data_IF_509660381463
#
_entry.id   IF_509660381463
#
_cell.length_a   1.000
_cell.length_b   1.000
_cell.length_c   1.000
_cell.angle_alpha   90.00
_cell.angle_beta   90.00
_cell.angle_gamma   90.00
#
_symmetry.space_group_name_H-M   'P 1'
#
loop_
_entity.id
_entity.type
_entity.pdbx_description
1 polymer ?
#
# COMPACT_ATOMS: atom_id res chain seq x y z
N UNK A 1 1.05 14.50 -0.24
CA UNK A 1 0.25 13.03 -0.63
C UNK A 1 -0.56 13.42 0.75
N UNK A 2 -0.61 12.78 1.93
CA UNK A 2 -1.71 12.62 2.86
C UNK A 2 -2.38 13.68 2.61
N UNK A 3 -2.17 14.77 2.75
CA UNK A 3 -3.65 15.81 2.88
C UNK A 3 -4.38 16.08 1.42
N UNK A 4 -3.77 15.40 0.38
CA UNK A 4 -4.87 14.87 -0.81
C UNK A 4 -5.80 13.62 -0.53
N UNK A 5 -5.25 12.78 -0.41
CA UNK A 5 -6.10 11.76 0.11
C UNK A 5 -7.22 11.39 1.13
N UNK A 6 -6.75 12.52 2.33
CA UNK A 6 -7.69 12.19 3.32
C UNK A 6 -8.53 13.62 3.11
N UNK A 7 -9.71 13.03 3.22
CA UNK A 7 -11.00 14.27 3.21
C UNK A 7 -10.98 15.02 4.37
N UNK A 8 -10.80 14.14 5.32
CA UNK A 8 -11.49 14.83 6.83
C UNK A 8 -10.08 14.88 7.49
N UNK A 9 -9.51 16.01 7.93
CA UNK A 9 -8.47 16.53 8.44
C UNK A 9 -9.12 16.65 10.16
N UNK A 10 -9.83 16.75 10.42
CA UNK A 10 -10.65 17.09 11.88
C UNK A 10 -10.70 15.83 12.79
N UNK A 11 -10.06 14.41 12.20
CA UNK A 11 -9.55 13.37 13.25
C UNK A 11 -8.74 12.81 12.99
N UNK A 12 -7.74 13.54 12.25
CA UNK A 12 -6.24 12.43 11.73
C UNK A 12 -5.12 13.80 11.74
N UNK A 13 -3.96 13.43 12.31
CA UNK A 13 -2.68 14.12 12.68
C UNK A 13 -2.36 13.72 11.28
N UNK A 14 -1.84 15.22 10.93
CA UNK A 14 -0.82 15.06 9.57
C UNK A 14 0.47 15.15 10.01
N UNK A 15 0.97 14.62 8.76
CA UNK A 15 2.77 14.13 9.07
C UNK A 15 2.92 12.51 9.04
N UNK A 16 4.04 12.13 9.23
CA UNK A 16 4.40 11.12 10.23
C UNK A 16 4.35 10.83 11.13
N UNK A 17 3.73 9.89 11.61
CA UNK A 17 3.85 9.33 13.09
C UNK A 17 4.79 9.24 14.25
N UNK A 18 4.24 9.99 15.35
CA UNK A 18 5.20 10.29 16.23
C UNK A 18 5.22 9.23 17.64
N UNK A 19 4.89 8.12 17.23
CA UNK A 19 4.07 6.95 17.88
C UNK A 19 4.16 5.60 17.47
N UNK A 20 4.42 4.69 18.18
CA UNK A 20 4.03 3.06 17.49
C UNK A 20 2.63 2.86 16.92
N UNK A 21 2.76 1.96 16.03
CA UNK A 21 1.42 1.71 15.51
C UNK A 21 0.96 0.47 14.79
N UNK A 22 0.02 -0.08 14.67
CA UNK A 22 0.18 -1.65 14.39
C UNK A 22 -1.21 -1.94 13.13
N UNK A 23 -1.04 -2.52 12.54
CA UNK A 23 -2.74 -3.22 11.57
C UNK A 23 -3.59 -4.49 12.24
N UNK A 24 -4.38 -4.56 12.50
CA UNK A 24 -4.76 -5.78 13.17
C UNK A 24 -6.04 -5.57 14.28
N UNK A 25 -6.42 -6.77 14.77
CA UNK A 25 -7.90 -6.25 15.77
C UNK A 25 -7.01 -5.89 17.13
N UNK A 26 -8.38 -5.75 18.00
CA UNK A 26 -7.79 -5.72 19.49
C UNK A 26 -8.70 -6.22 19.98
N UNK A 27 -8.08 -7.29 21.44
CA UNK A 27 -8.91 -8.27 22.28
C UNK A 27 -10.16 -7.24 22.20
N UNK A 28 -11.78 -7.90 22.37
CA UNK A 28 -12.90 -7.27 23.02
C UNK A 28 -13.44 -6.64 24.12
N UNK A 29 -12.74 -7.50 25.46
CA UNK A 29 -12.80 -6.99 26.86
C UNK A 29 -11.59 -6.56 27.12
N UNK A 30 -9.75 -6.54 26.95
CA UNK A 30 -8.85 -5.46 27.99
C UNK A 30 -8.80 -4.09 26.39
N UNK A 31 -8.67 -4.34 25.46
CA UNK A 31 -8.23 -3.57 24.01
C UNK A 31 -7.01 -3.67 24.05
N UNK A 32 -6.62 -4.67 24.34
CA UNK A 32 -4.96 -5.33 23.72
C UNK A 32 -4.80 -5.72 22.52
N UNK A 33 -3.63 -4.96 21.44
CA UNK A 33 -3.47 -5.10 20.41
C UNK A 33 -3.45 -6.54 19.67
N UNK A 34 -4.53 -7.18 19.10
CA UNK A 34 -3.86 -8.13 18.21
C UNK A 34 -3.16 -8.25 16.87
N UNK A 35 -1.89 -7.60 16.43
CA UNK A 35 -1.15 -7.31 14.95
C UNK A 35 -1.32 -8.18 14.34
N UNK A 36 -1.10 -8.22 13.18
CA UNK A 36 -1.26 -8.71 11.83
C UNK A 36 0.33 -7.95 11.46
N UNK A 37 -0.33 -7.10 11.51
CA UNK A 37 1.34 -6.33 10.82
C UNK A 37 1.88 -5.01 12.25
N UNK A 38 3.10 -4.82 12.44
CA UNK A 38 3.79 -3.88 13.18
C UNK A 38 4.55 -3.29 12.11
N UNK A 39 4.19 -1.69 12.74
CA UNK A 39 4.55 -0.62 11.87
C UNK A 39 6.55 -0.33 12.21
N UNK A 40 7.04 0.24 11.37
CA UNK A 40 8.60 0.40 11.42
C UNK A 40 8.60 0.91 12.98
N UNK A 41 9.56 0.92 13.54
CA UNK A 41 9.54 2.27 14.47
C UNK A 41 9.33 3.93 13.97
N UNK A 42 8.55 4.74 14.58
CA UNK A 42 8.56 5.90 14.23
C UNK A 42 9.89 6.70 14.14
N UNK A 43 10.71 6.37 14.48
CA UNK A 43 12.11 7.19 14.91
C UNK A 43 12.95 6.71 13.30
N UNK A 44 12.81 5.92 12.84
CA UNK A 44 13.15 5.36 11.70
C UNK A 44 12.61 5.55 10.43
N UNK A 45 11.58 5.67 10.35
CA UNK A 45 9.96 6.42 9.53
C UNK A 45 10.95 7.41 8.34
N UNK A 46 11.78 8.44 9.05
CA UNK A 46 11.99 9.58 8.01
C UNK A 46 13.54 8.91 7.41
N UNK A 47 13.83 8.27 7.77
CA UNK A 47 15.26 7.43 7.11
C UNK A 47 14.89 6.39 5.74
N UNK A 48 13.65 5.36 6.41
CA UNK A 48 13.03 4.58 5.61
C UNK A 48 12.23 4.61 4.15
N UNK A 49 11.27 6.45 4.36
CA UNK A 49 11.10 6.92 3.68
C UNK A 49 11.87 7.67 2.67
N UNK A 50 13.37 8.06 3.13
CA UNK A 50 14.20 8.25 1.86
C UNK A 50 14.83 7.55 1.57
N UNK A 51 15.21 6.34 1.86
CA UNK A 51 15.69 5.12 1.04
C UNK A 51 14.78 4.76 0.22
N UNK A 52 13.52 4.17 0.39
CA UNK A 52 12.12 4.33 -0.25
C UNK A 52 12.17 5.35 -1.59
N UNK A 53 12.58 6.08 -1.66
CA UNK A 53 12.39 7.79 -2.53
C UNK A 53 13.87 7.28 -3.40
N UNK A 54 15.04 7.40 -2.91
CA UNK A 54 16.46 7.07 -3.20
C UNK A 54 15.59 5.82 -3.80
N UNK A 55 15.55 4.39 -3.59
CA UNK A 55 15.00 3.63 -4.83
C UNK A 55 14.07 3.72 -5.92
N UNK A 56 13.04 4.11 -5.66
CA UNK A 56 12.19 4.65 -6.97
C UNK A 56 12.97 5.92 -7.81
N UNK A 57 13.78 6.88 -7.29
CA UNK A 57 14.76 7.14 -8.35
C UNK A 57 15.85 6.31 -9.18
N UNK A 58 16.64 5.44 -8.14
CA UNK A 58 17.25 4.47 -8.99
C UNK A 58 16.85 3.18 -9.81
N UNK A 59 15.66 3.29 -9.85
CA UNK A 59 14.53 1.88 -10.45
C UNK A 59 14.27 3.04 -11.75
N UNK A 60 13.56 4.31 -11.69
CA UNK A 60 13.06 4.88 -12.92
C UNK A 60 14.61 5.19 -13.63
N UNK A 61 16.00 5.65 -13.20
CA UNK A 61 16.69 5.79 -14.03
C UNK A 61 17.50 4.71 -14.52
N UNK A 62 17.36 3.52 -14.02
CA UNK A 62 17.87 2.41 -14.66
C UNK A 62 16.62 1.56 -15.40
N UNK A 63 15.50 2.46 -15.71
CA UNK A 63 14.49 1.75 -16.33
C UNK A 63 13.82 0.63 -16.10
N UNK A 64 13.71 0.49 -15.44
CA UNK A 64 13.02 -0.99 -14.31
C UNK A 64 11.64 -1.12 -15.07
N UNK A 65 11.55 -2.30 -14.53
CA UNK A 65 9.97 -3.00 -15.04
C UNK A 65 8.88 -1.65 -14.00
N UNK A 66 8.25 -1.33 -15.03
CA UNK A 66 6.95 -0.70 -14.14
C UNK A 66 6.38 -1.16 -12.97
N UNK A 67 6.20 -2.26 -13.20
CA UNK A 67 5.20 -3.26 -12.06
C UNK A 67 6.03 -4.11 -11.57
N UNK A 68 7.61 -4.26 -11.36
CA UNK A 68 8.18 -4.48 -10.71
C UNK A 68 8.45 -3.45 -9.34
N UNK A 69 8.66 -2.20 -10.08
CA UNK A 69 8.55 -0.72 -9.65
C UNK A 69 7.54 -0.46 -8.91
N UNK A 70 6.66 -0.45 -9.14
CA UNK A 70 5.45 0.09 -8.43
C UNK A 70 5.17 -1.69 -7.07
N UNK A 71 5.48 -2.51 -7.52
CA UNK A 71 5.58 -3.14 -6.02
C UNK A 71 6.47 -3.14 -5.30
N UNK A 72 7.78 -3.11 -5.58
CA UNK A 72 8.43 -2.57 -4.48
C UNK A 72 8.29 -1.40 -3.49
N UNK A 73 8.15 -0.56 -4.64
CA UNK A 73 8.13 0.86 -3.68
C UNK A 73 6.51 1.16 -3.17
N UNK A 74 5.44 0.75 -3.53
CA UNK A 74 3.89 0.77 -2.74
C UNK A 74 4.32 0.00 -1.46
N UNK A 75 4.46 -1.61 -2.09
CA UNK A 75 4.49 -2.40 -0.99
C UNK A 75 5.44 -2.12 0.02
N UNK A 76 6.84 -1.93 -0.17
CA UNK A 76 7.84 -0.90 0.77
C UNK A 76 7.29 -0.18 1.85
N UNK A 77 6.56 1.26 0.79
CA UNK A 77 5.58 2.11 1.79
C UNK A 77 4.42 1.46 2.44
N UNK A 78 3.58 0.43 2.37
CA UNK A 78 2.68 0.41 3.21
C UNK A 78 3.29 -0.44 4.69
N UNK A 79 4.53 -1.38 4.21
CA UNK A 79 5.16 -2.03 5.60
C UNK A 79 5.92 -1.08 6.42
N UNK A 80 6.39 0.05 6.10
CA UNK A 80 6.93 1.03 6.75
C UNK A 80 5.83 1.54 7.85
N UNK A 81 4.47 1.66 6.93
CA UNK A 81 3.34 2.37 7.51
C UNK A 81 3.48 3.57 8.22
N UNK A 82 4.03 4.92 7.41
CA UNK A 82 4.45 6.02 8.01
C UNK A 82 3.26 6.87 8.42
N UNK A 83 2.18 6.59 8.26
CA UNK A 83 1.24 7.68 9.00
C UNK A 83 0.13 6.97 9.92
N UNK A 84 -0.18 7.89 10.59
CA UNK A 84 -1.03 7.08 11.97
C UNK A 84 -2.92 6.57 10.86
N UNK A 85 -3.08 7.14 9.52
CA UNK A 85 -4.22 7.04 8.77
C UNK A 85 -3.80 7.10 7.45
N UNK A 86 -4.26 6.48 6.19
CA UNK A 86 -4.32 6.78 5.11
C UNK A 86 -3.38 5.95 4.34
N UNK A 87 -2.42 5.09 4.76
CA UNK A 87 -1.91 4.41 4.58
C UNK A 87 -1.94 3.22 3.43
N UNK A 88 -2.71 2.62 3.20
CA UNK A 88 -3.70 1.53 2.40
C UNK A 88 -4.27 2.80 1.14
N UNK A 89 -4.89 3.89 1.43
CA UNK A 89 -4.82 4.97 0.35
C UNK A 89 -4.16 5.33 -0.62
N UNK A 90 -2.68 6.00 0.34
CA UNK A 90 -1.76 5.81 -0.52
C UNK A 90 -0.77 4.92 -1.48
N UNK A 91 -0.78 3.60 -0.88
CA UNK A 91 -0.01 2.80 -1.37
C UNK A 91 -0.85 2.56 -2.86
N UNK A 92 -2.26 2.60 -2.53
CA UNK A 92 -3.16 2.51 -4.22
C UNK A 92 -2.53 3.20 -4.81
N UNK A 93 -2.94 4.62 -4.45
CA UNK A 93 -2.23 5.95 -5.12
C UNK A 93 -0.91 5.79 -5.32
N UNK A 94 -0.29 5.05 -4.79
CA UNK A 94 1.44 5.25 -5.43
C UNK A 94 1.19 3.77 -6.44
N UNK A 95 0.81 2.50 -6.75
CA UNK A 95 0.72 2.02 -7.64
C UNK A 95 0.17 2.88 -8.71
N UNK A 96 -0.59 3.24 -9.01
CA UNK A 96 -1.26 4.02 -9.81
C UNK A 96 -0.63 4.94 -10.58
N UNK A 97 0.07 5.94 -9.92
CA UNK A 97 1.53 6.98 -9.98
C UNK A 97 2.36 6.17 -10.39
N UNK A 98 2.94 5.32 -10.28
CA UNK A 98 3.98 4.93 -10.63
C UNK A 98 3.95 3.96 -12.09
N UNK A 99 3.23 3.37 -11.97
CA UNK A 99 2.96 2.69 -13.78
C UNK A 99 2.12 3.71 -14.66
N UNK A 100 1.61 4.77 -14.24
CA UNK A 100 1.36 6.15 -15.31
C UNK A 100 2.49 6.53 -15.49
N UNK A 101 3.65 6.58 -14.54
CA UNK A 101 5.02 7.69 -14.28
C UNK A 101 5.43 6.78 -15.62
N UNK A 102 5.97 5.54 -15.20
CA UNK A 102 6.51 4.85 -15.76
C UNK A 102 6.20 4.45 -17.30
N UNK A 103 4.99 4.84 -17.66
CA UNK A 103 4.41 5.12 -19.01
C UNK A 103 3.95 3.40 -19.29
N UNK A 104 2.99 2.66 -18.30
CA UNK A 104 2.99 1.29 -18.71
C UNK A 104 1.55 1.74 -19.20
N UNK A 105 0.66 3.17 -19.54
CA UNK A 105 -0.39 3.28 -20.25
C UNK A 105 -0.50 4.62 -20.70
N UNK A 106 -1.11 4.39 -21.85
CA UNK A 106 -0.72 6.29 -22.48
C UNK A 106 -1.43 7.35 -21.31
N UNK A 107 -0.61 8.61 -21.89
CA UNK A 107 -0.57 9.73 -20.61
C UNK A 107 -2.18 10.39 -21.12
N UNK A 108 -2.53 10.80 -19.49
CA UNK A 108 -4.39 10.94 -19.68
C UNK A 108 -5.36 9.96 -19.54
N UNK A 109 -4.63 8.28 -20.07
CA UNK A 109 -5.86 7.71 -19.34
C UNK A 109 -5.58 6.89 -17.63
N UNK A 110 -6.55 6.49 -17.34
CA UNK A 110 -6.62 6.23 -15.72
C UNK A 110 -6.68 4.81 -16.04
N UNK A 111 -5.70 3.92 -15.67
CA UNK A 111 -5.64 2.86 -15.42
C UNK A 111 -6.33 1.95 -14.39
N UNK A 112 -7.25 1.71 -14.04
CA UNK A 112 -8.34 0.80 -13.32
C UNK A 112 -8.04 -0.22 -12.57
N UNK A 113 -6.93 -0.29 -12.39
CA UNK A 113 -6.14 -1.50 -11.26
C UNK A 113 -6.47 -1.77 -9.86
N UNK A 114 -7.43 -0.23 -9.36
CA UNK A 114 -7.77 -1.02 -8.11
C UNK A 114 -9.02 -1.24 -7.88
N UNK A 115 -9.24 -1.69 -9.08
CA UNK A 115 -10.51 -2.55 -9.29
C UNK A 115 -10.25 -3.72 -9.19
N UNK A 116 -9.29 -3.86 -9.59
CA UNK A 116 -8.77 -5.94 -9.80
C UNK A 116 -8.15 -5.70 -8.35
N UNK A 117 -7.76 -4.77 -7.73
CA UNK A 117 -7.50 -5.33 -6.13
C UNK A 117 -8.54 -5.45 -5.01
N UNK A 118 -9.53 -4.42 -5.38
CA UNK A 118 -10.19 -4.81 -4.50
C UNK A 118 -11.41 -6.04 -5.05
N UNK A 119 -11.47 -6.31 -5.95
CA UNK A 119 -12.30 -7.49 -6.61
C UNK A 119 -11.63 -8.87 -5.92
N UNK A 120 -10.09 -9.16 -5.65
CA UNK A 120 -9.14 -9.52 -5.16
C UNK A 120 -8.66 -9.70 -3.69
N UNK A 121 -9.45 -8.74 -2.97
CA UNK A 121 -9.01 -8.33 -1.55
C UNK A 121 -8.28 -9.61 -0.59
N UNK A 122 -8.99 -10.31 -0.50
CA UNK A 122 -8.45 -11.69 0.19
C UNK A 122 -6.89 -11.97 0.06
N UNK A 123 -6.58 -12.27 -1.27
CA UNK A 123 -5.43 -12.13 -1.82
C UNK A 123 -4.74 -11.36 -1.94
N UNK A 124 -4.81 -10.11 -2.04
CA UNK A 124 -4.01 -8.57 -1.52
C UNK A 124 -3.80 -8.85 0.16
N UNK A 125 -4.73 -8.99 1.09
CA UNK A 125 -4.95 -9.65 2.37
C UNK A 125 -3.18 -10.61 2.37
N UNK A 126 -3.80 -11.50 2.03
CA UNK A 126 -2.29 -12.60 1.89
C UNK A 126 -1.36 -12.40 1.20
N UNK A 127 -1.33 -11.60 0.36
CA UNK A 127 0.24 -10.98 -0.10
C UNK A 127 0.56 -10.14 1.31
N UNK A 128 0.30 -9.13 1.50
CA UNK A 128 0.34 -8.23 2.55
C UNK A 128 1.07 -8.93 3.84
N UNK A 129 0.05 -10.28 4.67
CA UNK A 129 0.94 -10.65 5.60
C UNK A 129 1.64 -11.64 5.31
N UNK A 130 2.43 -12.27 3.87
CA UNK A 130 3.13 -13.42 3.62
C UNK A 130 4.20 -12.65 3.71
N UNK A 131 4.49 -11.28 4.47
CA UNK A 131 5.71 -10.40 5.08
C UNK A 131 5.10 -10.37 6.57
N UNK A 132 4.66 -9.64 6.55
CA UNK A 132 4.32 -9.07 7.87
C UNK A 132 4.09 -10.35 9.11
N UNK A 133 3.76 -10.94 8.90
CA UNK A 133 3.68 -12.46 9.71
C UNK A 133 5.08 -13.32 10.15
N UNK A 134 5.68 -13.24 8.87
CA UNK A 134 7.17 -14.06 9.77
C UNK A 134 8.08 -13.26 10.42
N UNK A 135 7.92 -11.41 10.20
CA UNK A 135 9.10 -10.67 10.72
C UNK A 135 7.98 -9.99 12.34
N UNK A 136 6.84 -10.35 12.59
CA UNK A 136 6.36 -10.43 13.90
C UNK A 136 6.94 -11.29 15.08
N UNK A 137 7.14 -12.07 14.59
CA UNK A 137 8.32 -13.49 15.48
C UNK A 137 9.41 -12.79 15.77
N UNK A 138 9.69 -12.11 15.32
CA UNK A 138 11.19 -11.09 15.37
C UNK A 138 10.99 -9.77 15.49
N UNK A 139 9.84 -9.39 16.25
CA UNK A 139 9.67 -7.72 16.63
C UNK A 139 9.72 -8.17 18.52
N UNK A 140 10.25 -7.54 19.06
CA UNK A 140 9.79 -7.56 20.26
C UNK A 140 9.12 -6.07 21.06
N UNK A 141 7.98 -6.61 21.33
CA UNK A 141 7.15 -5.27 21.36
C UNK A 141 6.42 -5.47 22.74
N UNK A 142 5.80 -4.75 23.39
CA UNK A 142 5.12 -4.20 24.31
C UNK A 142 3.72 -3.55 24.40
N UNK A 143 2.72 -3.55 24.89
CA UNK A 143 1.40 -2.93 24.98
C UNK A 143 2.01 -1.89 25.82
N UNK A 144 1.51 -0.63 25.17
CA UNK A 144 1.34 1.04 25.61
C UNK A 144 0.15 1.32 26.60
N UNK A 145 -0.08 2.17 27.42
CA UNK A 145 -1.23 2.66 28.21
C UNK A 145 -2.48 3.10 27.16
N UNK A 146 -2.22 3.59 25.75
CA UNK A 146 -2.94 4.10 25.57
C UNK A 146 -3.36 2.67 24.28
N UNK A 147 -3.24 1.18 24.61
CA UNK A 147 -3.40 0.23 23.87
C UNK A 147 -2.64 0.09 22.60
N UNK A 148 -1.94 1.40 22.18
CA UNK A 148 -0.62 0.75 20.91
C UNK A 148 0.60 -0.39 21.20
N UNK A 149 1.08 -0.09 20.74
CA UNK A 149 2.11 -0.85 20.52
C UNK A 149 3.76 0.07 20.58
N UNK A 150 4.27 -0.53 21.70
CA UNK A 150 6.48 0.01 21.59
C UNK A 150 7.15 -1.50 21.42
N UNK A 151 7.82 -0.54 20.42
CA UNK A 151 8.91 -2.02 19.46
C UNK A 151 10.03 -1.64 20.19
N UNK A 152 11.08 -2.54 20.78
CA UNK A 152 11.60 -2.72 22.07
C UNK A 152 13.00 -3.27 21.15
N UNK A 153 13.48 -4.03 20.13
CA UNK A 153 14.50 -4.27 19.66
C UNK A 153 14.75 -3.21 18.72
N UNK A 154 15.95 -3.71 17.60
CA UNK A 154 16.28 -3.19 16.56
C UNK A 154 15.67 -3.72 15.69
N UNK A 155 15.24 -3.24 14.23
CA UNK A 155 14.02 -4.03 13.15
C UNK A 155 14.14 -3.47 12.37
N UNK A 156 14.79 -2.06 11.69
CA UNK A 156 15.24 -1.10 10.82
C UNK A 156 15.45 -2.17 9.45
N UNK A 157 15.53 -3.17 9.51
CA UNK A 157 16.46 -4.03 8.09
C UNK A 157 15.25 -4.61 8.02
N UNK A 158 14.06 -4.99 9.03
CA UNK A 158 13.26 -6.40 8.70
C UNK A 158 12.15 -4.81 7.52
N UNK A 159 12.01 -3.54 7.30
CA UNK A 159 11.50 -2.88 6.68
C UNK A 159 12.52 -2.38 5.64
N UNK A 160 13.91 -1.93 5.76
CA UNK A 160 14.53 -1.74 4.44
C UNK A 160 14.84 -2.58 3.40
N UNK A 161 14.62 -3.83 3.84
CA UNK A 161 14.74 -5.17 2.50
C UNK A 161 13.46 -5.90 3.18
N UNK A 162 12.98 -6.60 1.63
CA UNK A 162 12.02 -7.68 1.45
C UNK A 162 11.94 -8.20 0.10
N UNK A 163 11.77 -9.60 0.13
CA UNK A 163 11.41 -10.14 -0.80
C UNK A 163 9.78 -9.70 -1.44
N UNK A 164 9.85 -9.21 -2.52
CA UNK A 164 8.97 -8.15 -2.86
C UNK A 164 8.69 -9.23 -4.15
N UNK A 165 8.63 -10.57 -4.21
CA UNK A 165 8.06 -11.52 -5.48
C UNK A 165 7.26 -11.82 -5.78
N UNK A 166 6.30 -12.23 -4.34
CA UNK A 166 4.62 -11.83 -4.12
C UNK A 166 3.66 -11.54 -4.46
N UNK A 167 4.36 -10.38 -3.90
CA UNK A 167 3.81 -8.54 -3.94
C UNK A 167 3.30 -8.46 -5.65
N UNK A 168 4.92 -8.56 -6.50
CA UNK A 168 5.24 -8.00 -7.86
C UNK A 168 4.24 -9.05 -8.77
N UNK A 169 4.41 -10.31 -8.57
CA UNK A 169 3.10 -11.17 -8.63
C UNK A 169 1.73 -10.91 -8.79
N UNK A 170 1.28 -10.69 -7.29
CA UNK A 170 0.10 -10.25 -7.42
C UNK A 170 -0.23 -8.50 -8.21
N UNK A 171 0.73 -8.40 -8.31
CA UNK A 171 0.38 -6.88 -8.87
C UNK A 171 0.32 -7.12 -10.71
N UNK A 172 1.14 -8.30 -11.09
CA UNK A 172 0.79 -8.77 -12.86
C UNK A 172 -0.21 -9.02 -12.87
N UNK A 173 -0.70 -10.38 -11.83
CA UNK A 173 -2.10 -10.43 -12.16
C UNK A 173 -2.96 -9.37 -11.85
N UNK A 174 -3.15 -8.44 -11.28
CA UNK A 174 -4.02 -7.19 -11.46
C UNK A 174 -3.52 -6.62 -12.43
N UNK A 175 -2.61 -6.15 -13.23
CA UNK A 175 -2.51 -5.54 -14.38
C UNK A 175 -3.57 -6.38 -15.37
N UNK A 176 -2.72 -7.92 -15.55
CA UNK A 176 -3.24 -8.37 -16.38
C UNK A 176 -4.93 -8.96 -16.39
N UNK A 177 -5.86 -8.63 -15.52
CA UNK A 177 -7.03 -8.64 -15.09
C UNK A 177 -7.38 -7.60 -15.33
N UNK A 178 -7.26 -6.18 -15.17
CA UNK A 178 -7.59 -4.87 -15.89
C UNK A 178 -7.37 -4.75 -17.14
N UNK A 179 -6.12 -5.75 -18.02
CA UNK A 179 -6.31 -5.07 -19.11
C UNK A 179 -7.39 -6.08 -20.16
N UNK A 180 -7.66 -7.90 -19.39
CA UNK A 180 -8.48 -8.56 -20.14
C UNK A 180 -9.81 -8.80 -19.72
N UNK A 181 -10.55 -7.91 -18.50
CA UNK A 181 -11.51 -7.93 -17.94
C UNK A 181 -11.87 -7.04 -17.76
N UNK A 182 -11.26 -5.58 -16.79
CA UNK A 182 -12.08 -4.44 -16.33
C UNK A 182 -12.15 -3.37 -17.27
N UNK A 183 -11.05 -3.39 -17.96
CA UNK A 183 -11.00 -2.13 -19.21
C UNK A 183 -12.35 -2.18 -20.36
N UNK A 184 -12.51 -3.66 -20.34
CA UNK A 184 -13.68 -4.35 -21.59
C UNK A 184 -14.99 -3.95 -20.76
N UNK A 185 -15.15 -4.02 -20.42
CA UNK A 185 -16.06 -4.21 -18.84
C UNK A 185 -16.55 -2.95 -18.83
N UNK A 186 -15.76 -1.80 -18.20
CA UNK A 186 -16.11 -0.93 -18.43
C UNK A 186 -16.01 -0.03 -20.11
N UNK A 187 -15.55 -0.05 -20.72
CA UNK A 187 -16.01 -0.05 -22.38
C UNK A 187 -17.23 -0.10 -22.94
N UNK A 188 -17.87 -1.36 -22.29
CA UNK A 188 -19.14 -1.67 -22.31
C UNK A 188 -20.49 -1.16 -21.90
N UNK A 189 -19.85 -0.85 -20.58
CA UNK A 189 -20.75 -0.23 -19.90
C UNK A 189 -20.75 0.84 -20.27
N UNK A 190 -19.87 1.51 -20.65
CA UNK A 190 -19.82 3.36 -21.40
C UNK A 190 -21.01 3.26 -22.55
N UNK A 191 -20.96 2.34 -23.46
CA UNK A 191 -21.35 1.93 -24.69
C UNK A 191 -23.21 1.97 -24.41
N UNK A 192 -23.04 1.21 -23.34
CA UNK A 192 -24.40 0.39 -23.21
C UNK A 192 -25.32 2.30 -22.94
N UNK A 193 -24.49 2.64 -21.83
CA UNK A 193 -25.17 3.98 -21.01
C UNK A 193 -25.38 5.23 -22.09
N UNK A 194 -24.73 4.99 -23.12
CA UNK A 194 -24.30 6.17 -24.51
C UNK A 194 -25.56 5.69 -25.17
N UNK A 195 -25.99 4.79 -25.32
CA UNK A 195 -26.98 3.89 -26.38
C UNK A 195 -28.34 4.52 -25.36
N UNK A 196 -28.35 3.99 -24.23
CA UNK A 196 -29.36 4.36 -23.28
C UNK A 196 -29.93 5.59 -23.17
N UNK A 197 -29.09 6.53 -23.13
CA UNK A 197 -28.98 8.38 -23.79
C UNK A 197 -29.52 8.73 -24.65
N UNK A 198 -29.48 8.03 -26.06
CA UNK A 198 -30.18 8.45 -27.50
C UNK A 198 -31.61 7.81 -27.54
N UNK A 199 -32.49 7.31 -26.40
CA UNK A 199 -33.20 6.89 -26.11
C UNK A 199 -34.36 7.45 -25.66
N UNK A 200 -34.16 8.53 -24.44
CA UNK A 200 -34.18 9.66 -23.50
C UNK A 200 -34.54 10.83 -24.46
#
# INVERSE_FOLDING_TARGET
>A
LQEIIIESKRFTKMGFRTEGGFVGDRERTTGEPIPDHISAKWQDVDQLIEGLINTYHLLDKEKFDPVLTAATIAFGFVFIHPFSDGNGRIHRYLIHHILAKLNLTYQGIIFPISASILDKIEDYRIVLESYSHPILELIEWKTTPDHNVEVLNDTIDYYRYFNATKQAEFLFNCVIDTINRIIPEEVNYIYKYDEFKRFI
#
